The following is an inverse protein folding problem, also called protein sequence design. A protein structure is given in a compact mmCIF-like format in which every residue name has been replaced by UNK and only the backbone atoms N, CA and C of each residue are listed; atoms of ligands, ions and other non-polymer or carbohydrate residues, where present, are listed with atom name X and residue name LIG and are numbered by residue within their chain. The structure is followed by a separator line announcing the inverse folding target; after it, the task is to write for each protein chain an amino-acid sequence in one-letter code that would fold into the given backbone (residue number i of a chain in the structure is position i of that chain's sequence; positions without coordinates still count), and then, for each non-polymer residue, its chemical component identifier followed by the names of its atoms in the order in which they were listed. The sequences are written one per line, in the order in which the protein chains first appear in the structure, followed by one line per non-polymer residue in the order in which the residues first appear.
data_IF_299865427252
#
_entry.id   IF_299865427252
#
_cell.length_a   1.000
_cell.length_b   1.000
_cell.length_c   1.000
_cell.angle_alpha   90.00
_cell.angle_beta   90.00
_cell.angle_gamma   90.00
#
_symmetry.space_group_name_H-M   'P 1'
#
loop_
_entity.id
_entity.type
_entity.pdbx_description
1 polymer ?
#
# COMPACT_ATOMS: atom_id res chain seq x y z
N UNK A 1 65.44 -19.18 12.31
CA UNK A 1 64.19 -19.83 11.38
C UNK A 1 63.00 -20.03 11.84
N UNK A 2 62.19 -19.01 11.08
CA UNK A 2 60.46 -19.74 11.35
C UNK A 2 59.78 -19.42 13.02
N UNK A 3 58.81 -19.11 13.12
CA UNK A 3 57.84 -17.98 12.41
C UNK A 3 56.96 -17.42 13.67
N UNK A 4 56.54 -16.16 12.85
CA UNK A 4 56.18 -14.99 13.76
C UNK A 4 54.04 -15.73 14.08
N UNK A 5 54.20 -15.73 15.35
CA UNK A 5 52.69 -15.75 15.68
C UNK A 5 52.32 -14.70 15.80
N UNK A 6 51.58 -14.23 14.51
CA UNK A 6 50.17 -12.81 14.60
C UNK A 6 49.69 -13.34 13.60
N UNK A 7 48.30 -13.29 13.77
CA UNK A 7 46.61 -13.08 13.20
C UNK A 7 46.46 -14.91 13.48
N UNK A 8 45.01 -14.31 15.28
CA UNK A 8 43.75 -14.31 15.13
C UNK A 8 43.10 -13.60 15.47
N UNK A 9 43.27 -12.20 16.00
CA UNK A 9 42.68 -11.02 16.71
C UNK A 9 41.69 -10.30 15.56
N UNK A 10 41.73 -10.34 14.19
CA UNK A 10 41.34 -9.31 13.35
C UNK A 10 39.96 -9.68 12.64
N UNK A 11 39.50 -10.91 13.08
CA UNK A 11 38.28 -11.57 12.34
C UNK A 11 36.93 -11.50 12.93
N UNK A 12 37.22 -10.82 14.08
CA UNK A 12 36.10 -11.15 15.18
C UNK A 12 35.13 -9.64 14.76
N UNK A 13 35.03 -8.74 14.07
CA UNK A 13 34.62 -7.50 14.12
C UNK A 13 33.99 -6.97 12.74
N UNK A 14 33.59 -7.86 11.89
CA UNK A 14 32.65 -7.90 10.95
C UNK A 14 31.10 -8.60 10.61
N UNK A 15 30.98 -9.03 12.43
CA UNK A 15 29.41 -9.89 12.33
C UNK A 15 28.46 -9.20 12.56
N UNK A 16 28.65 -7.55 12.39
CA UNK A 16 27.17 -6.53 12.47
C UNK A 16 26.53 -6.44 11.82
N UNK A 17 26.60 -6.63 10.44
CA UNK A 17 26.25 -6.09 9.63
C UNK A 17 24.57 -6.02 9.70
N UNK A 18 24.16 -5.08 10.02
CA UNK A 18 23.08 -4.58 10.02
C UNK A 18 22.07 -5.35 9.15
N UNK A 19 20.91 -6.15 9.82
CA UNK A 19 19.67 -6.61 9.13
C UNK A 19 18.81 -5.22 9.69
N UNK A 20 18.98 -3.70 8.60
CA UNK A 20 17.96 -3.05 8.46
C UNK A 20 17.08 -3.11 7.96
N UNK A 21 15.86 -2.95 8.64
CA UNK A 21 14.46 -3.50 7.58
C UNK A 21 14.51 -2.22 7.80
N UNK A 22 13.32 -2.25 6.24
CA UNK A 22 13.21 -1.05 5.69
C UNK A 22 11.86 -0.95 6.78
N UNK A 23 11.77 0.84 6.93
CA UNK A 23 10.83 1.61 7.86
C UNK A 23 9.50 1.12 7.21
N UNK A 24 8.58 0.81 7.70
CA UNK A 24 6.96 0.17 7.70
C UNK A 24 6.99 1.37 6.60
N UNK A 25 6.42 1.22 5.19
CA UNK A 25 5.67 2.13 4.62
C UNK A 25 4.58 3.03 5.14
N UNK A 26 5.56 4.31 5.04
CA UNK A 26 4.58 5.62 5.22
C UNK A 26 2.77 5.13 5.23
N UNK A 27 2.11 5.39 6.29
CA UNK A 27 0.87 5.27 6.36
C UNK A 27 0.27 6.36 5.41
N UNK A 28 0.29 5.94 4.56
CA UNK A 28 -0.16 7.35 3.47
C UNK A 28 -1.88 7.05 3.67
N UNK A 29 -2.56 7.45 4.12
CA UNK A 29 -3.73 8.33 4.47
C UNK A 29 -4.61 7.83 3.72
N UNK A 30 -5.18 6.19 4.53
CA UNK A 30 -5.50 5.48 3.81
C UNK A 30 -6.89 5.43 3.41
N UNK A 31 -7.19 6.11 1.98
CA UNK A 31 -8.32 5.80 1.31
C UNK A 31 -9.27 4.77 1.30
N UNK A 32 -10.18 4.99 2.26
CA UNK A 32 -10.72 3.73 2.03
C UNK A 32 -12.61 4.15 2.26
N UNK A 33 -13.32 3.60 2.09
CA UNK A 33 -15.22 3.41 1.89
C UNK A 33 -15.32 4.16 3.47
N UNK A 34 -14.86 3.48 4.43
CA UNK A 34 -15.27 3.48 5.98
C UNK A 34 -15.10 5.05 6.06
N UNK A 35 -13.47 5.77 5.71
CA UNK A 35 -13.41 7.48 6.25
C UNK A 35 -14.02 8.13 5.40
N UNK A 36 -14.36 7.72 3.99
CA UNK A 36 -15.55 8.65 3.47
C UNK A 36 -16.99 8.59 4.01
N UNK A 37 -17.73 7.43 4.30
CA UNK A 37 -18.45 7.55 5.02
C UNK A 37 -18.73 8.09 6.37
N UNK A 38 -17.30 7.53 7.32
CA UNK A 38 -17.29 8.65 8.59
C UNK A 38 -17.55 10.37 8.41
N UNK A 39 -16.61 10.91 7.37
CA UNK A 39 -16.17 11.88 7.64
C UNK A 39 -16.62 13.15 6.75
N UNK A 40 -16.66 12.45 5.38
CA UNK A 40 -17.38 13.28 4.23
C UNK A 40 -19.11 13.59 4.24
N UNK A 41 -19.42 14.57 4.79
CA UNK A 41 -20.96 14.87 4.57
C UNK A 41 -21.53 16.01 3.72
N UNK A 42 -22.97 15.71 3.85
CA UNK A 42 -23.30 16.79 2.04
C UNK A 42 -23.69 18.36 3.47
N UNK A 43 -23.03 19.08 2.40
CA UNK A 43 -22.61 20.91 2.58
C UNK A 43 -20.91 21.05 3.33
N UNK A 44 -20.21 20.23 3.12
CA UNK A 44 -18.71 20.02 3.53
C UNK A 44 -18.07 20.84 2.11
N UNK A 45 -17.27 21.94 2.52
CA UNK A 45 -16.55 22.50 1.64
C UNK A 45 -15.47 21.96 0.78
N UNK A 46 -15.18 21.72 0.09
CA UNK A 46 -14.15 21.37 -1.15
C UNK A 46 -12.56 21.09 -0.10
N UNK A 47 -12.46 22.55 0.74
CA UNK A 47 -11.02 22.65 1.44
C UNK A 47 -11.21 21.67 2.38
N UNK A 48 -11.59 21.81 2.86
CA UNK A 48 -11.92 20.38 4.08
C UNK A 48 -12.54 18.97 3.54
N UNK A 49 -12.58 19.27 2.13
CA UNK A 49 -12.75 17.36 1.77
C UNK A 49 -11.29 17.01 1.36
N UNK A 50 -10.69 17.97 0.44
CA UNK A 50 -9.18 18.58 0.47
C UNK A 50 -8.40 17.93 1.31
N UNK A 51 -8.66 18.57 2.70
CA UNK A 51 -7.96 18.30 3.97
C UNK A 51 -7.91 17.16 4.59
N UNK A 52 -9.23 16.15 4.63
CA UNK A 52 -9.56 14.90 5.17
C UNK A 52 -9.49 13.96 4.35
N UNK A 53 -9.19 13.79 2.87
CA UNK A 53 -8.96 12.92 1.77
C UNK A 53 -7.64 12.94 1.19
N UNK A 54 -7.31 14.25 0.82
CA UNK A 54 -5.49 14.63 0.35
C UNK A 54 -6.70 15.73 -1.19
N UNK A 55 -5.41 15.36 -2.03
CA UNK A 55 -6.00 15.93 -3.11
C UNK A 55 -6.59 14.80 -4.37
N UNK A 56 -7.37 15.14 -4.92
CA UNK A 56 -8.08 14.56 -6.08
C UNK A 56 -7.56 13.85 -6.97
N UNK A 57 -7.87 12.27 -7.79
CA UNK A 57 -6.86 12.15 -8.81
C UNK A 57 -7.24 13.42 -9.89
N UNK A 58 -8.68 13.38 -10.04
CA UNK A 58 -9.17 13.99 -11.07
C UNK A 58 -10.13 14.65 -10.91
N UNK A 59 -9.96 16.20 -11.31
CA UNK A 59 -10.85 17.33 -11.27
C UNK A 59 -11.53 17.60 -12.70
N UNK A 60 -13.16 17.37 -12.40
CA UNK A 60 -14.04 17.80 -13.41
C UNK A 60 -14.97 18.27 -13.27
N UNK A 61 -15.98 18.51 -14.28
CA UNK A 61 -17.16 19.20 -14.25
C UNK A 61 -18.77 17.89 -14.84
N UNK A 62 -19.31 18.63 -14.38
CA UNK A 62 -20.89 18.05 -14.80
C UNK A 62 -21.93 18.78 -15.69
N UNK A 63 -22.59 18.52 -16.10
CA UNK A 63 -23.32 18.73 -17.21
C UNK A 63 -24.13 20.28 -16.70
N UNK A 64 -23.86 20.58 -15.71
CA UNK A 64 -24.26 22.38 -15.42
C UNK A 64 -22.86 23.30 -15.26
N UNK A 65 -21.85 22.82 -15.38
CA UNK A 65 -19.92 23.02 -15.09
C UNK A 65 -20.06 23.44 -13.55
N UNK A 66 -20.34 22.18 -12.43
CA UNK A 66 -20.05 22.08 -11.71
C UNK A 66 -18.90 21.15 -11.09
N UNK A 67 -18.31 21.43 -10.10
CA UNK A 67 -17.04 20.92 -9.85
C UNK A 67 -17.23 19.44 -9.02
N UNK A 68 -16.61 18.12 -10.01
CA UNK A 68 -16.73 17.40 -9.61
C UNK A 68 -15.30 16.58 -9.51
N UNK A 69 -14.82 16.05 -8.31
CA UNK A 69 -13.91 15.62 -7.51
C UNK A 69 -13.68 13.44 -7.23
N UNK A 70 -12.46 12.93 -8.28
CA UNK A 70 -12.45 11.61 -8.62
C UNK A 70 -11.55 11.23 -7.40
N UNK A 71 -11.27 10.09 -6.93
CA UNK A 71 -10.40 9.83 -6.24
C UNK A 71 -10.21 8.16 -6.45
N UNK A 72 -8.81 7.41 -6.46
CA UNK A 72 -9.05 6.46 -6.83
C UNK A 72 -7.72 5.56 -6.13
N UNK A 73 -7.95 4.33 -5.86
CA UNK A 73 -7.41 3.09 -5.41
C UNK A 73 -6.80 2.06 -5.65
N UNK A 74 -5.98 1.49 -6.23
CA UNK A 74 -6.25 0.19 -6.18
C UNK A 74 -5.03 -0.52 -5.27
N UNK A 75 -5.28 -1.50 -4.65
CA UNK A 75 -4.24 -2.21 -3.89
C UNK A 75 -4.19 -3.57 -4.11
N UNK A 76 -3.26 -4.23 -3.92
CA UNK A 76 -3.42 -5.58 -4.90
C UNK A 76 -2.56 -6.24 -3.96
N UNK A 77 -2.90 -7.27 -3.06
CA UNK A 77 -2.83 -8.30 -2.01
C UNK A 77 -2.16 -9.39 -2.63
N UNK A 78 -0.78 -9.87 -2.50
CA UNK A 78 -0.34 -11.14 -3.02
C UNK A 78 -0.16 -12.23 -1.74
N UNK A 79 -0.56 -13.56 -1.55
CA UNK A 79 -0.58 -14.53 -0.41
C UNK A 79 0.11 -15.56 -1.18
N UNK A 80 1.72 -15.13 -0.69
CA UNK A 80 3.01 -16.09 -0.79
C UNK A 80 3.26 -17.44 0.03
N UNK A 81 2.76 -18.14 -0.29
CA UNK A 81 2.44 -19.41 1.01
C UNK A 81 3.93 -19.95 0.59
N UNK A 82 4.81 -19.60 1.37
CA UNK A 82 6.11 -20.62 1.46
C UNK A 82 5.82 -21.59 2.80
N UNK A 83 5.57 -22.75 2.29
CA UNK A 83 6.34 -23.10 3.27
C UNK A 83 7.73 -23.51 3.37
N UNK A 84 8.22 -23.00 3.94
CA UNK A 84 9.49 -23.06 4.40
C UNK A 84 9.72 -24.13 5.61
N UNK A 85 9.64 -25.44 5.26
CA UNK A 85 10.20 -26.87 6.10
C UNK A 85 12.03 -26.74 6.48
N UNK A 86 12.25 -25.91 7.80
CA UNK A 86 13.56 -25.63 7.99
C UNK A 86 13.11 -27.34 8.98
N UNK A 87 14.25 -27.61 7.83
CA UNK A 87 14.87 -29.15 8.31
C UNK A 87 14.64 -30.41 7.23
N UNK A 88 16.07 -30.80 6.72
CA UNK A 88 16.85 -31.75 6.39
C UNK A 88 15.83 -31.90 5.16
N UNK A 89 16.48 -32.57 3.98
CA UNK A 89 16.43 -33.29 2.51
C UNK A 89 17.59 -32.81 1.34
N UNK A 90 18.39 -33.30 1.76
CA UNK A 90 19.26 -32.81 0.53
C UNK A 90 19.85 -34.14 -0.06
N UNK A 91 19.00 -35.36 -0.25
CA UNK A 91 19.44 -36.65 -1.11
C UNK A 91 18.28 -37.02 -2.00
N UNK A 92 19.11 -37.01 -3.14
CA UNK A 92 18.60 -37.36 -4.46
C UNK A 92 17.34 -36.39 -4.97
N UNK A 93 17.34 -35.89 -6.36
CA UNK A 93 16.71 -35.42 -7.26
C UNK A 93 15.37 -34.69 -6.96
N UNK A 94 15.76 -33.70 -7.45
CA UNK A 94 14.52 -32.81 -7.93
C UNK A 94 13.76 -32.71 -6.70
N UNK A 95 13.48 -31.66 -5.57
CA UNK A 95 12.58 -30.80 -4.77
C UNK A 95 12.04 -29.66 -5.80
N UNK A 96 11.09 -30.27 -6.86
CA UNK A 96 10.16 -29.38 -7.25
C UNK A 96 8.95 -28.59 -6.51
N UNK A 97 9.22 -27.40 -5.54
CA UNK A 97 8.50 -26.87 -4.52
C UNK A 97 7.52 -25.89 -5.69
N UNK A 98 5.97 -26.76 -5.78
CA UNK A 98 4.86 -26.24 -6.03
C UNK A 98 4.82 -24.70 -5.48
N UNK A 99 5.27 -23.19 -5.52
CA UNK A 99 4.71 -22.50 -4.77
C UNK A 99 3.25 -22.18 -5.86
N UNK A 100 2.26 -21.82 -5.03
CA UNK A 100 0.94 -21.13 -5.26
C UNK A 100 0.95 -19.84 -5.08
N UNK A 101 0.97 -18.93 -5.77
CA UNK A 101 1.35 -17.44 -5.67
C UNK A 101 -0.73 -17.08 -5.66
N UNK A 102 -1.28 -16.65 -4.93
CA UNK A 102 -2.52 -15.79 -5.23
C UNK A 102 -2.77 -14.81 -5.14
N UNK A 103 -3.14 -13.95 -6.29
CA UNK A 103 -2.69 -12.34 -6.15
C UNK A 103 -4.30 -11.62 -6.05
N UNK A 104 -4.31 -10.89 -5.37
CA UNK A 104 -6.13 -9.88 -5.45
C UNK A 104 -5.78 -8.94 -5.78
N UNK A 105 -6.54 -7.75 -6.88
CA UNK A 105 -6.59 -6.75 -6.17
C UNK A 105 -8.07 -6.27 -6.71
N UNK A 106 -7.99 -5.12 -6.03
CA UNK A 106 -8.78 -4.04 -5.14
C UNK A 106 -8.85 -2.62 -5.80
N UNK A 107 -10.05 -2.41 -6.32
CA UNK A 107 -10.14 -0.85 -6.75
C UNK A 107 -11.46 -0.32 -5.92
N UNK A 108 -10.93 0.77 -5.25
CA UNK A 108 -11.83 1.78 -4.86
C UNK A 108 -11.79 2.98 -5.79
N UNK A 109 -12.86 3.62 -6.28
CA UNK A 109 -13.10 4.77 -6.80
C UNK A 109 -14.32 5.94 -5.89
N UNK A 110 -13.65 6.56 -5.73
CA UNK A 110 -14.91 7.88 -5.10
C UNK A 110 -14.92 9.03 -5.59
N UNK A 111 -16.26 9.29 -5.65
CA UNK A 111 -16.82 10.34 -6.87
C UNK A 111 -17.49 11.69 -5.93
N UNK A 112 -17.26 13.00 -5.70
CA UNK A 112 -17.54 13.79 -4.77
C UNK A 112 -18.17 14.92 -5.76
N UNK A 113 -19.29 15.26 -5.43
CA UNK A 113 -19.55 16.39 -6.88
C UNK A 113 -19.73 17.39 -5.88
N UNK A 114 -19.76 18.85 -6.22
CA UNK A 114 -19.79 20.35 -5.41
C UNK A 114 -21.02 21.01 -6.08
N UNK A 115 -21.39 21.69 -5.24
CA UNK A 115 -22.57 22.72 -5.47
C UNK A 115 -21.67 24.06 -6.27
N UNK A 116 -22.57 25.13 -6.88
CA UNK A 116 -21.84 26.55 -7.41
C UNK A 116 -21.17 27.00 -6.03
N UNK A 117 -21.79 26.98 -4.79
CA UNK A 117 -21.23 27.46 -3.61
C UNK A 117 -19.38 26.55 -3.23
N UNK A 118 -19.40 25.49 -3.63
CA UNK A 118 -17.97 24.50 -3.54
C UNK A 118 -18.02 23.68 -2.16
N UNK A 119 -19.73 23.21 -1.95
CA UNK A 119 -19.89 22.80 -0.70
C UNK A 119 -20.35 21.21 -1.49
N UNK A 120 -20.21 20.48 -0.80
CA UNK A 120 -20.42 18.90 -0.97
C UNK A 120 -22.00 19.02 -1.42
N UNK A 121 -22.49 18.56 -2.79
CA UNK A 121 -24.13 18.31 -3.13
C UNK A 121 -24.47 16.61 -2.56
N UNK A 122 -23.39 16.05 -2.99
CA UNK A 122 -23.62 14.06 -3.43
C UNK A 122 -22.02 13.95 -3.48
N UNK A 123 -22.19 12.15 -3.22
CA UNK A 123 -20.96 11.86 -3.49
C UNK A 123 -21.40 9.99 -3.36
N UNK A 124 -20.77 9.02 -4.26
CA UNK A 124 -20.50 8.04 -4.42
C UNK A 124 -19.34 6.97 -4.42
N UNK A 125 -19.71 5.87 -4.44
CA UNK A 125 -17.96 5.06 -4.15
C UNK A 125 -18.31 3.86 -5.30
N UNK A 126 -17.24 2.93 -5.85
CA UNK A 126 -17.71 2.34 -6.28
C UNK A 126 -16.33 0.88 -5.99
N UNK A 127 -16.44 -0.29 -5.45
CA UNK A 127 -15.43 -1.13 -4.89
C UNK A 127 -15.67 -2.13 -5.54
N UNK A 128 -14.47 -3.18 -6.27
CA UNK A 128 -14.21 -4.11 -7.30
C UNK A 128 -13.04 -4.80 -6.79
N UNK A 129 -13.19 -6.00 -7.07
CA UNK A 129 -11.88 -7.35 -6.56
C UNK A 129 -11.76 -8.28 -7.80
N UNK A 130 -10.85 -8.59 -7.97
CA UNK A 130 -10.58 -9.43 -9.10
C UNK A 130 -9.16 -10.17 -8.91
#
# INVERSE_FOLDING_TARGET
MKRSSLLPSLAALLALASCASPPPPEEADKLTVGRVQGEIKVGMDAASVAQVLGSPNIVTTDEKRREVWIYDKISSDRVDTSSSIGGTIIIFGGSKGSSSSSSTQRTLTIIIKFDEEKKVRDFAYNYSQF
#
